data_IF_160981370807
#
_entry.id   IF_160981370807
#
_cell.length_a   1.000
_cell.length_b   1.000
_cell.length_c   1.000
_cell.angle_alpha   90.00
_cell.angle_beta   90.00
_cell.angle_gamma   90.00
#
_symmetry.space_group_name_H-M   'P 1'
#
loop_
_entity.id
_entity.type
_entity.pdbx_description
1 polymer ?
#
# COMPACT_ATOMS: atom_id res chain seq x y z
N UNK A 1 38.30 14.77 13.07
CA UNK A 1 39.31 14.29 12.16
C UNK A 1 39.11 12.69 12.78
N UNK A 2 38.85 11.70 12.42
CA UNK A 2 38.69 10.46 12.80
C UNK A 2 37.42 10.20 13.65
N UNK A 3 36.32 9.85 12.46
CA UNK A 3 36.66 8.57 11.60
C UNK A 3 35.92 7.14 11.87
N UNK A 4 34.48 6.74 11.01
CA UNK A 4 33.99 5.51 11.41
C UNK A 4 32.86 5.37 11.79
N UNK A 5 31.50 4.83 11.67
CA UNK A 5 30.91 4.48 12.45
C UNK A 5 29.22 4.73 11.82
N UNK A 6 29.01 4.56 10.61
CA UNK A 6 28.19 4.47 9.88
C UNK A 6 27.03 3.26 10.63
N UNK A 7 26.35 3.99 10.86
CA UNK A 7 25.10 3.37 11.71
C UNK A 7 24.07 2.67 10.83
N UNK A 8 24.14 1.29 10.91
CA UNK A 8 23.70 -0.06 10.22
C UNK A 8 22.49 0.14 10.65
N UNK A 9 21.76 1.22 10.20
CA UNK A 9 20.36 1.53 11.18
C UNK A 9 19.35 1.19 10.61
N UNK A 10 19.22 0.63 8.77
CA UNK A 10 18.05 0.06 8.65
C UNK A 10 17.82 -1.30 8.44
N UNK A 11 18.89 -2.28 8.54
CA UNK A 11 18.84 -3.51 8.55
C UNK A 11 17.80 -4.19 9.81
N UNK A 12 18.15 -2.92 10.85
CA UNK A 12 17.87 -3.65 11.93
C UNK A 12 16.46 -4.17 12.27
N UNK A 13 15.55 -3.29 11.83
CA UNK A 13 14.27 -3.04 12.24
C UNK A 13 13.30 -4.46 11.14
N UNK A 14 13.56 -4.83 9.99
CA UNK A 14 13.57 -5.39 9.27
C UNK A 14 14.02 -6.64 9.77
N UNK A 15 14.95 -7.28 10.05
CA UNK A 15 15.81 -8.46 10.28
C UNK A 15 14.86 -8.93 11.67
N UNK A 16 14.73 -8.03 12.41
CA UNK A 16 13.77 -8.35 14.18
C UNK A 16 11.77 -8.68 13.59
N UNK A 17 11.87 -8.13 12.36
CA UNK A 17 10.42 -8.71 12.12
C UNK A 17 10.18 -10.26 11.79
N UNK A 18 10.99 -10.23 10.72
CA UNK A 18 11.62 -11.32 10.41
C UNK A 18 11.65 -12.72 11.34
N UNK A 19 12.48 -12.42 11.91
CA UNK A 19 12.32 -13.12 13.50
C UNK A 19 11.77 -13.40 14.75
N UNK A 20 10.55 -12.86 14.34
CA UNK A 20 9.09 -12.86 15.27
C UNK A 20 7.96 -13.64 14.35
N UNK A 21 8.66 -14.83 14.64
CA UNK A 21 7.16 -15.79 13.65
C UNK A 21 6.13 -16.01 14.17
N UNK A 22 5.60 -14.72 14.92
CA UNK A 22 4.01 -15.09 16.10
C UNK A 22 3.47 -13.57 16.43
N UNK A 23 4.26 -12.91 15.22
CA UNK A 23 3.35 -11.30 15.02
C UNK A 23 2.20 -11.50 14.04
N UNK A 24 0.76 -11.74 14.60
CA UNK A 24 -0.57 -11.59 14.31
C UNK A 24 -1.29 -10.27 14.53
N UNK A 25 -0.59 -9.25 14.97
CA UNK A 25 -0.68 -7.59 14.39
C UNK A 25 0.53 -6.61 14.46
N UNK A 26 0.36 -5.92 13.81
CA UNK A 26 1.44 -4.94 13.36
C UNK A 26 1.00 -3.58 13.36
N UNK A 27 1.26 -2.64 14.55
CA UNK A 27 1.02 -1.10 14.31
C UNK A 27 1.79 -0.67 13.96
N UNK A 28 1.50 0.85 13.03
CA UNK A 28 2.63 1.51 12.70
C UNK A 28 2.30 3.26 12.50
N UNK A 29 2.86 3.99 13.57
CA UNK A 29 2.63 4.82 13.31
C UNK A 29 3.86 6.23 12.85
N UNK A 30 3.63 6.78 11.85
CA UNK A 30 4.53 8.21 11.41
C UNK A 30 4.53 9.26 12.15
N UNK A 31 3.79 9.37 12.97
CA UNK A 31 3.85 11.18 13.67
C UNK A 31 5.15 11.37 14.07
N UNK A 32 5.71 12.50 13.22
CA UNK A 32 6.66 13.04 13.40
C UNK A 32 6.80 14.39 14.56
N UNK A 33 7.22 14.19 15.49
CA UNK A 33 7.38 15.43 16.53
C UNK A 33 8.32 16.67 15.98
N UNK A 34 9.18 16.98 14.80
CA UNK A 34 9.92 17.98 14.65
C UNK A 34 10.15 18.26 13.27
N UNK A 35 9.42 19.15 12.93
CA UNK A 35 9.04 19.94 11.44
C UNK A 35 10.06 21.04 11.16
N UNK A 36 11.34 20.12 10.54
CA UNK A 36 11.93 21.27 10.28
C UNK A 36 13.07 20.80 9.02
N UNK A 37 12.97 19.63 8.60
CA UNK A 37 13.97 19.11 7.24
C UNK A 37 12.99 18.53 6.28
N UNK A 38 13.75 18.63 4.85
CA UNK A 38 13.53 18.80 3.68
C UNK A 38 12.18 17.86 3.68
N UNK A 39 11.14 18.01 2.92
CA UNK A 39 9.62 17.43 2.81
C UNK A 39 9.74 16.04 1.87
N UNK A 40 10.75 16.38 0.70
CA UNK A 40 10.91 15.34 -0.26
C UNK A 40 11.74 14.26 0.07
N UNK A 41 13.40 14.59 1.19
CA UNK A 41 14.02 13.73 1.50
C UNK A 41 13.16 12.85 2.25
N UNK A 42 11.93 13.39 3.31
CA UNK A 42 11.78 12.66 3.85
C UNK A 42 10.87 11.83 3.58
N UNK A 43 10.10 12.04 2.65
CA UNK A 43 9.06 11.06 1.95
C UNK A 43 9.55 9.67 1.40
N UNK A 44 11.00 10.16 0.63
CA UNK A 44 11.54 8.81 0.26
C UNK A 44 11.90 7.54 1.09
N UNK A 45 12.72 8.31 2.32
CA UNK A 45 13.32 8.14 3.46
C UNK A 45 12.04 6.88 4.40
N UNK A 46 10.60 7.44 4.05
CA UNK A 46 9.26 6.60 4.80
C UNK A 46 8.86 5.48 4.01
N UNK A 47 8.87 5.95 2.42
CA UNK A 47 8.89 4.54 1.64
C UNK A 47 9.61 3.64 2.11
N UNK A 48 11.12 3.73 1.85
CA UNK A 48 11.97 2.59 2.13
C UNK A 48 12.26 1.99 3.31
N UNK A 49 11.53 2.64 4.40
CA UNK A 49 11.33 2.23 5.34
C UNK A 49 10.13 1.36 5.93
N UNK A 50 9.31 1.87 5.25
CA UNK A 50 7.84 0.56 5.09
C UNK A 50 8.59 -0.48 3.97
N UNK A 51 9.13 -0.48 2.94
CA UNK A 51 9.71 -1.71 2.35
C UNK A 51 10.03 -2.69 3.09
N UNK A 52 11.50 -2.29 3.73
CA UNK A 52 12.16 -2.75 4.38
C UNK A 52 11.52 -3.70 5.72
N UNK A 53 10.78 -3.53 6.06
CA UNK A 53 9.59 -4.10 7.11
C UNK A 53 9.37 -5.40 6.75
N UNK A 54 9.14 -6.25 5.69
CA UNK A 54 8.36 -7.21 5.00
C UNK A 54 8.19 -7.70 6.43
N UNK A 55 6.45 -7.96 6.70
CA UNK A 55 6.05 -8.69 7.83
C UNK A 55 6.20 -10.24 7.43
N UNK A 56 5.54 -10.84 8.57
CA UNK A 56 5.35 -12.52 8.58
C UNK A 56 4.00 -12.64 7.74
N UNK A 57 4.20 -13.44 6.66
CA UNK A 57 3.12 -14.02 6.17
C UNK A 57 1.67 -14.27 7.07
N UNK A 58 1.87 -14.40 8.28
CA UNK A 58 0.94 -15.14 9.25
C UNK A 58 0.16 -13.78 9.91
N UNK A 59 0.53 -12.64 9.19
CA UNK A 59 0.03 -11.16 10.10
C UNK A 59 -1.14 -10.98 9.66
N UNK A 60 -2.01 -11.20 10.72
CA UNK A 60 -3.91 -10.67 10.55
C UNK A 60 -4.32 -9.70 10.64
N UNK A 61 -3.71 -8.57 10.94
CA UNK A 61 -3.72 -7.01 11.30
C UNK A 61 -2.93 -6.44 11.22
N UNK A 62 -3.27 -5.48 10.13
CA UNK A 62 -2.22 -4.38 9.86
C UNK A 62 -2.74 -2.60 10.00
N UNK A 63 -2.06 -1.98 10.87
CA UNK A 63 -2.75 -0.45 10.63
C UNK A 63 -1.76 -0.02 10.94
N UNK A 64 -1.81 1.45 9.94
CA UNK A 64 -0.85 2.49 9.71
C UNK A 64 -1.63 3.70 9.71
N UNK A 65 -0.68 4.55 10.69
CA UNK A 65 -1.19 5.99 10.76
C UNK A 65 -0.17 6.99 10.08
N UNK A 66 -0.69 8.18 10.07
CA UNK A 66 0.16 9.10 9.95
C UNK A 66 1.23 8.79 8.78
N UNK A 67 0.58 7.88 7.78
CA UNK A 67 1.91 7.44 6.57
C UNK A 67 2.22 9.18 5.94
N UNK A 68 3.76 9.40 5.71
CA UNK A 68 4.02 10.82 4.74
C UNK A 68 4.10 9.82 3.14
N UNK A 69 4.96 8.76 3.15
CA UNK A 69 4.86 8.09 1.44
C UNK A 69 3.49 8.73 0.88
N UNK A 70 3.88 8.11 -0.34
CA UNK A 70 3.23 8.49 -1.58
C UNK A 70 2.70 7.15 -2.11
N UNK A 71 3.11 5.95 -1.86
CA UNK A 71 2.96 4.40 -1.87
C UNK A 71 3.07 3.99 -1.02
N UNK A 72 1.91 3.15 -0.54
CA UNK A 72 2.07 1.66 0.01
C UNK A 72 3.35 0.27 -0.80
N UNK A 73 4.06 -0.37 0.39
CA UNK A 73 4.95 -1.29 0.11
C UNK A 73 4.41 -2.50 -0.29
N UNK A 74 5.00 -2.85 -1.60
CA UNK A 74 3.92 -3.98 -2.44
C UNK A 74 4.16 -5.87 -1.99
N UNK A 75 4.72 -5.73 -0.66
CA UNK A 75 4.24 -6.97 0.04
C UNK A 75 3.02 -6.84 0.76
N UNK A 76 2.41 -5.88 0.88
CA UNK A 76 0.40 -5.47 1.74
C UNK A 76 -0.08 -7.08 0.71
N UNK A 77 0.12 -6.55 -0.36
CA UNK A 77 -0.48 -7.59 -1.45
C UNK A 77 -0.16 -8.93 -1.43
N UNK A 78 1.12 -9.35 -0.64
CA UNK A 78 1.54 -10.29 -0.66
C UNK A 78 0.70 -11.44 1.38
N UNK A 79 0.12 -10.39 1.58
CA UNK A 79 -0.20 -10.74 3.43
C UNK A 79 -1.89 -11.82 2.89
N UNK A 80 -1.27 -12.92 2.56
CA UNK A 80 -2.78 -13.49 2.16
C UNK A 80 -3.78 -14.10 3.25
N UNK A 81 -3.22 -13.90 4.11
CA UNK A 81 -4.12 -14.46 5.92
C UNK A 81 -4.46 -13.16 6.64
N UNK A 82 -3.89 -11.60 6.03
CA UNK A 82 -4.52 -10.20 6.55
C UNK A 82 -6.19 -10.30 6.75
N UNK A 83 -6.72 -9.81 7.85
CA UNK A 83 -8.02 -9.91 8.21
C UNK A 83 -8.41 -8.84 8.40
N UNK A 84 -7.54 -8.08 9.30
CA UNK A 84 -7.75 -6.68 9.10
C UNK A 84 -6.68 -5.39 8.52
N UNK A 85 -7.37 -4.28 7.75
CA UNK A 85 -6.81 -3.49 6.67
C UNK A 85 -7.16 -1.97 7.34
N UNK A 86 -6.76 -1.37 8.09
CA UNK A 86 -6.93 -0.15 8.51
C UNK A 86 -5.35 1.02 8.19
N UNK A 87 -5.72 2.32 7.78
CA UNK A 87 -4.89 3.20 7.54
C UNK A 87 -5.77 4.19 7.95
N UNK A 88 -4.98 5.04 8.37
CA UNK A 88 -5.51 6.58 9.27
C UNK A 88 -4.43 7.56 9.01
N UNK A 89 -5.23 9.00 8.44
CA UNK A 89 -4.16 10.03 8.36
C UNK A 89 -3.18 10.03 7.41
N UNK A 90 -3.01 9.27 6.49
CA UNK A 90 -2.16 8.79 5.36
C UNK A 90 -1.95 9.85 4.11
N UNK A 91 -1.62 11.17 4.76
CA UNK A 91 -2.30 11.83 3.58
C UNK A 91 -1.69 12.42 2.51
N UNK A 92 -0.21 12.09 2.16
CA UNK A 92 0.54 11.54 0.93
C UNK A 92 0.05 10.64 -0.02
N UNK A 93 -0.27 9.85 0.42
CA UNK A 93 -0.90 8.34 0.19
C UNK A 93 -1.71 8.85 -1.57
N UNK A 94 -1.69 8.47 -2.80
CA UNK A 94 -1.75 8.79 -3.96
C UNK A 94 -2.06 6.97 -4.25
N UNK A 95 -1.54 5.73 -3.80
CA UNK A 95 -2.12 4.78 -4.49
C UNK A 95 -1.68 3.73 -3.31
N UNK A 96 -2.44 2.50 -3.10
CA UNK A 96 -2.28 1.51 -2.35
C UNK A 96 -2.05 -0.05 -3.98
N UNK A 97 -1.37 -0.51 -3.17
CA UNK A 97 -0.73 -1.76 -3.99
C UNK A 97 -1.74 -2.56 -3.97
N UNK A 98 -1.71 -3.61 -5.13
CA UNK A 98 -2.84 -4.80 -5.23
C UNK A 98 -3.53 -5.09 -3.83
N UNK A 99 -4.83 -4.71 -3.78
CA UNK A 99 -5.51 -5.27 -2.49
C UNK A 99 -6.29 -6.62 -2.84
N UNK A 100 -6.54 -6.77 -4.34
CA UNK A 100 -7.36 -7.95 -4.64
C UNK A 100 -7.03 -9.46 -4.23
N UNK A 101 -5.57 -9.57 -4.12
CA UNK A 101 -5.08 -10.80 -3.59
C UNK A 101 -5.35 -10.87 -1.85
N UNK A 102 -5.77 -10.26 -0.92
CA UNK A 102 -6.77 -10.05 0.52
C UNK A 102 -7.61 -10.94 0.44
N UNK A 103 -7.71 -12.34 0.46
CA UNK A 103 -8.79 -13.21 0.36
C UNK A 103 -9.67 -13.45 1.63
N UNK A 104 -8.51 -13.13 2.75
CA UNK A 104 -9.04 -13.17 4.44
C UNK A 104 -9.53 -11.72 4.56
N UNK A 105 -9.38 -10.85 3.89
CA UNK A 105 -9.82 -9.72 4.79
C UNK A 105 -11.33 -9.29 5.21
N UNK A 106 -11.35 -8.54 6.08
CA UNK A 106 -12.89 -8.55 6.88
C UNK A 106 -12.98 -7.57 7.20
N UNK A 107 -12.16 -6.86 7.64
CA UNK A 107 -12.18 -5.29 7.51
C UNK A 107 -11.37 -4.32 7.01
N UNK A 108 -11.88 -2.99 5.92
CA UNK A 108 -10.95 -2.15 5.24
C UNK A 108 -11.54 -1.00 5.99
N UNK A 109 -10.47 -0.16 6.32
CA UNK A 109 -10.94 0.97 7.16
C UNK A 109 -10.10 2.45 6.21
N UNK A 110 -10.45 2.76 5.55
CA UNK A 110 -9.41 4.19 4.78
C UNK A 110 -10.16 5.16 5.59
N UNK A 111 -9.24 5.89 6.29
CA UNK A 111 -9.73 7.67 6.72
C UNK A 111 -8.64 8.46 6.48
N UNK A 112 -9.21 9.49 6.07
CA UNK A 112 -8.53 10.43 6.08
C UNK A 112 -7.12 10.35 4.55
N UNK A 113 -7.12 9.89 3.85
CA UNK A 113 -6.60 9.58 2.83
C UNK A 113 -6.79 10.91 1.51
N UNK A 114 -6.51 12.06 1.96
CA UNK A 114 -7.55 12.65 0.65
C UNK A 114 -6.13 12.83 -0.57
N UNK A 115 -5.41 12.31 -0.59
CA UNK A 115 -4.78 12.33 -2.02
C UNK A 115 -4.95 10.65 -2.53
N UNK A 116 -5.73 9.81 -1.95
CA UNK A 116 -5.71 8.58 -2.29
C UNK A 116 -7.05 8.82 -3.75
N UNK A 117 -6.57 8.03 -4.72
CA UNK A 117 -7.06 8.50 -6.27
C UNK A 117 -7.99 6.84 -6.41
N UNK A 118 -7.55 5.74 -6.61
CA UNK A 118 -7.70 4.60 -6.44
C UNK A 118 -7.30 3.39 -5.32
N UNK A 119 -8.25 2.77 -5.15
CA UNK A 119 -8.06 1.54 -3.88
C UNK A 119 -6.90 0.25 -4.53
N UNK A 120 -7.43 0.08 -5.60
CA UNK A 120 -6.68 -0.83 -6.37
C UNK A 120 -5.60 -0.50 -7.59
N UNK A 121 -4.56 0.10 -7.59
CA UNK A 121 -3.51 0.08 -9.24
C UNK A 121 -3.08 -0.87 -9.68
N UNK A 122 -3.70 -1.80 -10.66
CA UNK A 122 -3.30 -2.40 -11.08
C UNK A 122 -2.67 -1.94 -12.33
N UNK A 123 -1.21 -1.57 -12.23
CA UNK A 123 -0.99 -1.40 -13.61
C UNK A 123 -0.35 -2.73 -14.45
N UNK A 124 -1.12 -3.92 -14.33
CA UNK A 124 -0.88 -4.87 -15.44
C UNK A 124 -2.22 -4.72 -16.34
N UNK A 125 -1.83 -4.59 -17.42
CA UNK A 125 -2.78 -4.18 -18.94
C UNK A 125 -3.70 -5.77 -18.34
N UNK A 126 -4.71 -5.41 -18.27
CA UNK A 126 -6.05 -6.45 -18.20
C UNK A 126 -6.24 -6.82 -19.81
N UNK A 127 -4.95 -7.37 -20.62
CA UNK A 127 -5.29 -7.57 -21.73
C UNK A 127 -5.60 -9.34 -21.83
N UNK A 128 -5.93 -10.18 -20.82
CA UNK A 128 -6.13 -11.38 -20.80
C UNK A 128 -6.95 -11.73 -19.99
N UNK A 129 -7.30 -11.26 -18.81
CA UNK A 129 -8.00 -11.42 -17.64
C UNK A 129 -9.14 -10.75 -17.62
N UNK A 130 -10.42 -11.34 -18.16
CA UNK A 130 -12.06 -10.96 -17.94
C UNK A 130 -11.95 -9.81 -17.13
N UNK A 131 -12.51 -8.97 -16.90
CA UNK A 131 -12.57 -7.79 -15.23
C UNK A 131 -14.16 -8.59 -14.22
N UNK A 132 -14.52 -9.76 -14.56
CA UNK A 132 -15.55 -10.26 -14.56
C UNK A 132 -15.62 -11.70 -13.58
N UNK A 133 -14.48 -12.10 -13.54
CA UNK A 133 -14.84 -12.97 -12.26
C UNK A 133 -14.00 -13.25 -11.55
N UNK A 134 -13.55 -12.76 -10.89
CA UNK A 134 -13.00 -12.88 -9.41
C UNK A 134 -13.50 -12.01 -8.46
N UNK A 135 -14.38 -12.94 -7.19
CA UNK A 135 -14.98 -11.63 -6.19
C UNK A 135 -14.11 -11.30 -5.73
N UNK A 136 -14.03 -9.88 -5.63
CA UNK A 136 -13.28 -8.50 -5.13
C UNK A 136 -13.38 -8.56 -3.24
N UNK A 137 -12.23 -8.87 -2.62
CA UNK A 137 -12.33 -9.38 -1.10
C UNK A 137 -13.96 -10.19 -0.76
N UNK A 138 -13.42 -12.07 -0.83
CA UNK A 138 -14.29 -12.50 -0.91
C UNK A 138 -14.98 -12.69 0.69
N UNK A 139 -14.52 -12.05 1.70
CA UNK A 139 -14.59 -12.37 3.61
C UNK A 139 -14.57 -10.85 3.41
N UNK A 140 -14.81 -10.11 2.85
CA UNK A 140 -15.25 -8.44 3.39
C UNK A 140 -16.63 -8.52 4.42
N UNK A 141 -16.74 -8.01 5.63
CA UNK A 141 -17.57 -8.11 6.09
C UNK A 141 -17.74 -6.43 6.98
N UNK A 142 -16.54 -5.87 6.90
CA UNK A 142 -17.35 -4.27 7.08
C UNK A 142 -16.12 -3.16 5.93
N UNK A 143 -16.53 -2.06 5.96
CA UNK A 143 -16.01 -1.43 4.83
C UNK A 143 -16.22 -0.36 5.51
N UNK A 144 -15.43 0.89 5.97
CA UNK A 144 -14.86 2.10 6.25
C UNK A 144 -14.40 2.76 5.37
N UNK A 145 -14.67 3.87 4.64
CA UNK A 145 -13.96 4.90 3.97
C UNK A 145 -15.08 6.18 4.12
N UNK A 146 -13.47 7.23 4.76
CA UNK A 146 -13.95 8.20 5.83
C UNK A 146 -13.36 9.32 5.23
N UNK A 147 -13.14 10.72 5.14
CA UNK A 147 -12.30 11.49 4.43
C UNK A 147 -11.72 11.24 3.92
N UNK A 148 -11.63 10.60 2.52
CA UNK A 148 -11.06 10.40 1.01
C UNK A 148 -11.55 10.93 0.04
N UNK A 149 -11.19 12.62 -0.06
CA UNK A 149 -12.39 13.58 -1.06
C UNK A 149 -11.26 13.21 -2.34
N UNK A 150 -10.27 12.63 -3.01
CA UNK A 150 -9.85 12.24 -4.22
C UNK A 150 -10.15 11.00 -4.72
N UNK A 151 -11.07 9.97 -4.18
CA UNK A 151 -11.13 8.65 -4.34
C UNK A 151 -12.01 8.67 -5.52
N UNK A 152 -11.63 8.23 -6.73
CA UNK A 152 -12.39 8.16 -7.57
C UNK A 152 -12.75 6.88 -8.06
N UNK A 153 -12.47 5.61 -7.45
CA UNK A 153 -12.81 4.37 -7.27
C UNK A 153 -12.10 3.34 -6.84
N UNK A 154 -12.37 2.11 -7.09
CA UNK A 154 -11.35 0.95 -6.73
C UNK A 154 -10.49 0.26 -7.90
N UNK A 155 -10.69 0.51 -8.88
CA UNK A 155 -9.24 0.43 -9.74
C UNK A 155 -9.38 1.41 -11.27
N UNK A 156 -8.42 1.63 -11.77
CA UNK A 156 -8.10 2.49 -12.86
C UNK A 156 -8.13 1.70 -14.07
N UNK A 157 -9.43 1.88 -14.35
CA UNK A 157 -9.61 1.19 -16.27
C UNK A 157 -8.79 1.54 -16.97
N UNK A 158 -7.60 1.49 -17.19
CA UNK A 158 -6.83 2.08 -18.78
C UNK A 158 -7.63 1.53 -19.54
N UNK A 159 -8.49 2.20 -20.50
CA UNK A 159 -9.03 1.47 -21.90
C UNK A 159 -7.29 1.48 -23.01
N UNK A 160 -7.09 0.60 -23.39
CA UNK A 160 -5.92 0.18 -24.64
C UNK A 160 -6.05 1.68 -25.52
N UNK A 161 -5.43 2.24 -26.33
CA UNK A 161 -5.71 3.18 -27.24
C UNK A 161 -5.51 1.76 -28.35
N UNK A 162 -6.71 1.57 -28.97
CA UNK A 162 -6.85 0.83 -30.03
C UNK A 162 -6.25 1.60 -31.38
N UNK A 163 -5.03 1.39 -31.53
CA UNK A 163 -4.50 1.92 -32.72
C UNK A 163 -5.37 1.53 -33.84
N UNK A 164 -6.42 2.51 -34.24
CA UNK A 164 -6.58 2.64 -35.89
C UNK A 164 -5.88 2.20 -37.07
N UNK A 165 -5.86 1.19 -37.53
CA UNK A 165 -5.00 -0.10 -38.72
C UNK A 165 -6.51 -0.08 -39.29
N UNK A 166 -6.92 0.88 -40.09
CA UNK A 166 -8.02 1.14 -40.83
C UNK A 166 -7.33 2.14 -41.83
N UNK A 167 -6.61 1.24 -42.93
CA UNK A 167 -6.61 1.25 -44.45
C UNK A 167 -5.84 0.26 -45.32
N UNK A 168 -6.06 -0.90 -44.82
CA UNK A 168 -5.77 -1.55 -46.56
C UNK A 168 -6.93 -1.48 -47.37
N UNK A 169 -6.49 -0.11 -48.54
CA UNK A 169 -6.91 -0.47 -50.27
C UNK A 169 -6.30 0.54 -50.93
N UNK A 170 -5.31 0.24 -51.79
CA UNK A 170 -4.53 0.83 -52.83
C UNK A 170 -3.31 0.62 -53.29
#
# INVERSE_FOLDING_TARGET
MLGCGKEVASESKAAQLEAKKHIESLYLDWYSVEADDDVDDIAENVERTLDGLQPPQLLEALEVQNYTGMRFSTWLSSLTNLVILRSEYCRSCQHLPPLRYLLSLKELLLRGLPSLEYVNDDQVSTSYLSASTMPFFPSLEKLSIINCHNLKGWWQIKRGNVGEKDNVLG
#
